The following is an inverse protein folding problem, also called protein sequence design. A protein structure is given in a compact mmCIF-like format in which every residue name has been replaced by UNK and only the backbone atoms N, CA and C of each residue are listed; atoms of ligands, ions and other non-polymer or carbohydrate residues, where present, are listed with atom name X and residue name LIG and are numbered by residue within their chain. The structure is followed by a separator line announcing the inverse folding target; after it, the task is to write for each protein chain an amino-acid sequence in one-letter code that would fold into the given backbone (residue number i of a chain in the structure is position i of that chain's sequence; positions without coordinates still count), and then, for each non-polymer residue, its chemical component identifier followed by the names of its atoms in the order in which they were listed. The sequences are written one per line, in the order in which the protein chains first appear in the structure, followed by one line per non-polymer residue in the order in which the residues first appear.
data_IF_824500213637
#
_entry.id   IF_824500213637
#
_cell.length_a   1.000
_cell.length_b   1.000
_cell.length_c   1.000
_cell.angle_alpha   90.00
_cell.angle_beta   90.00
_cell.angle_gamma   90.00
#
_symmetry.space_group_name_H-M   'P 1'
#
loop_
_entity.id
_entity.type
_entity.pdbx_description
1 polymer ?
#
# COMPACT_ATOMS: atom_id res chain seq x y z
N UNK A 1 -2.38 -15.94 -16.05
CA UNK A 1 -1.32 -15.52 -15.75
C UNK A 1 -0.59 -16.88 -15.18
N UNK A 2 -0.90 -17.35 -14.04
CA UNK A 2 -0.47 -18.74 -13.22
C UNK A 2 0.30 -19.52 -14.40
N UNK A 3 -0.89 -20.30 -15.21
CA UNK A 3 -0.50 -21.56 -15.86
C UNK A 3 0.64 -20.42 -17.06
N UNK A 4 0.77 -19.47 -17.61
CA UNK A 4 1.67 -18.46 -18.44
C UNK A 4 2.91 -18.72 -17.46
N UNK A 5 3.08 -17.94 -16.32
CA UNK A 5 4.19 -18.47 -15.56
C UNK A 5 4.32 -19.73 -15.34
N UNK A 6 4.04 -20.59 -15.25
CA UNK A 6 4.36 -21.91 -15.14
C UNK A 6 5.04 -22.57 -16.09
N UNK A 7 4.55 -22.51 -17.61
CA UNK A 7 4.91 -22.84 -18.89
C UNK A 7 6.12 -21.82 -18.98
N UNK A 8 6.62 -21.17 -18.51
CA UNK A 8 7.55 -19.84 -18.51
C UNK A 8 7.23 -18.77 -19.75
N UNK A 9 5.99 -18.42 -20.31
CA UNK A 9 5.57 -17.77 -20.99
C UNK A 9 6.21 -16.05 -20.39
N UNK A 10 5.35 -16.12 -19.19
CA UNK A 10 5.89 -14.82 -18.82
C UNK A 10 7.56 -14.46 -18.67
N UNK A 11 8.34 -15.22 -18.58
CA UNK A 11 9.93 -14.97 -18.43
C UNK A 11 9.70 -14.12 -20.00
N UNK A 12 9.80 -14.94 -20.91
CA UNK A 12 9.70 -15.23 -22.76
C UNK A 12 9.06 -13.64 -22.97
N UNK A 13 7.88 -13.16 -22.33
CA UNK A 13 7.44 -11.93 -22.73
C UNK A 13 8.46 -10.54 -21.54
N UNK A 14 8.59 -10.56 -20.35
CA UNK A 14 9.50 -10.14 -19.86
C UNK A 14 10.60 -9.36 -21.16
N UNK A 15 10.94 -10.81 -21.25
CA UNK A 15 12.96 -11.04 -22.17
C UNK A 15 12.56 -9.91 -23.63
N UNK A 16 11.16 -10.10 -24.17
CA UNK A 16 10.42 -9.62 -25.17
C UNK A 16 10.59 -8.46 -25.10
N UNK A 17 10.19 -7.75 -23.84
CA UNK A 17 9.66 -6.36 -23.58
C UNK A 17 8.46 -6.48 -23.67
N UNK A 18 7.35 -7.35 -24.01
CA UNK A 18 5.83 -7.15 -24.18
C UNK A 18 4.71 -7.66 -22.84
N UNK A 19 5.99 -7.89 -21.48
CA UNK A 19 5.35 -7.65 -20.72
C UNK A 19 6.52 -6.97 -19.00
N UNK A 20 6.04 -6.23 -18.65
CA UNK A 20 6.86 -5.14 -17.78
C UNK A 20 6.42 -5.35 -16.74
N UNK A 21 7.16 -4.90 -15.41
CA UNK A 21 7.07 -4.86 -13.79
C UNK A 21 6.05 -3.78 -13.56
N UNK A 22 4.88 -3.32 -12.87
CA UNK A 22 4.51 -2.44 -12.55
C UNK A 22 4.95 -1.88 -11.45
N UNK A 23 5.64 -1.37 -10.57
CA UNK A 23 6.79 -0.53 -10.09
C UNK A 23 7.99 -0.17 -10.86
N UNK A 24 7.88 1.23 -11.24
CA UNK A 24 9.44 1.95 -12.66
C UNK A 24 9.04 3.28 -11.36
N UNK A 25 10.38 3.58 -12.20
CA UNK A 25 10.59 5.27 -11.39
C UNK A 25 12.10 5.17 -11.10
N UNK A 26 12.60 6.42 -11.12
CA UNK A 26 13.84 6.96 -10.66
C UNK A 26 14.34 6.13 -9.70
N UNK A 27 14.14 6.41 -8.47
CA UNK A 27 14.09 5.65 -7.37
C UNK A 27 13.96 4.33 -7.02
N UNK A 28 13.78 3.63 -8.25
CA UNK A 28 13.64 1.94 -8.16
C UNK A 28 15.11 1.30 -8.37
N UNK A 29 15.32 0.28 -7.28
CA UNK A 29 16.91 -0.08 -7.55
C UNK A 29 16.67 -1.47 -8.85
N UNK A 30 17.97 -1.74 -9.37
CA UNK A 30 18.19 -2.69 -9.87
C UNK A 30 17.55 -4.13 -9.39
N UNK A 31 17.67 -4.37 -8.30
CA UNK A 31 17.35 -5.16 -7.94
C UNK A 31 16.13 -5.87 -7.46
N UNK A 32 15.04 -4.64 -7.49
CA UNK A 32 13.72 -4.30 -6.87
C UNK A 32 12.89 -4.79 -8.27
N UNK A 33 13.62 -3.99 -9.35
CA UNK A 33 13.30 -4.44 -10.74
C UNK A 33 13.43 -6.26 -10.91
N UNK A 34 14.87 -6.83 -10.70
CA UNK A 34 14.97 -7.88 -11.00
C UNK A 34 14.01 -9.03 -9.81
N UNK A 35 13.59 -8.83 -8.47
CA UNK A 35 12.78 -9.86 -7.92
C UNK A 35 11.52 -9.56 -8.09
N UNK A 36 10.42 -8.27 -9.14
CA UNK A 36 9.30 -8.46 -9.82
C UNK A 36 9.02 -9.02 -10.78
N UNK A 37 10.57 -8.90 -11.44
CA UNK A 37 11.00 -9.62 -12.76
C UNK A 37 10.55 -11.70 -12.59
N UNK A 38 11.35 -11.57 -11.17
CA UNK A 38 11.42 -12.81 -10.88
C UNK A 38 9.44 -13.19 -10.25
N UNK A 39 8.81 -12.73 -9.71
CA UNK A 39 7.96 -12.63 -8.99
C UNK A 39 6.65 -13.00 -10.27
N UNK A 40 6.75 -12.61 -11.23
CA UNK A 40 6.24 -12.35 -12.58
C UNK A 40 6.27 -13.94 -13.13
N UNK A 41 7.14 -14.47 -12.79
CA UNK A 41 7.80 -15.72 -13.65
C UNK A 41 7.56 -17.08 -12.63
N UNK A 42 7.19 -16.65 -11.31
CA UNK A 42 6.71 -17.67 -10.31
C UNK A 42 5.74 -18.46 -10.15
N UNK A 43 5.04 -19.00 -10.34
CA UNK A 43 3.65 -19.55 -10.49
C UNK A 43 3.06 -19.66 -9.27
N UNK A 44 4.06 -19.99 -8.57
CA UNK A 44 3.48 -19.97 -6.85
C UNK A 44 3.54 -18.32 -6.73
N UNK A 45 4.20 -17.22 -6.75
CA UNK A 45 3.84 -15.85 -6.56
C UNK A 45 2.71 -15.48 -7.17
N UNK A 46 1.97 -15.65 -8.93
CA UNK A 46 1.54 -15.87 -9.56
C UNK A 46 -0.15 -16.52 -8.71
N UNK A 47 0.19 -17.22 -8.35
CA UNK A 47 -1.09 -17.52 -6.85
C UNK A 47 -1.80 -16.72 -5.95
N UNK A 48 -0.57 -16.80 -5.15
CA UNK A 48 -0.75 -15.87 -4.17
C UNK A 48 -1.50 -14.45 -4.05
N UNK A 49 -1.15 -13.80 -5.56
CA UNK A 49 -2.07 -12.61 -5.94
C UNK A 49 -3.70 -13.06 -6.48
N UNK A 50 -3.81 -13.93 -7.04
CA UNK A 50 -5.16 -14.85 -6.82
C UNK A 50 -5.83 -14.80 -5.57
N UNK A 51 -4.99 -15.45 -4.82
CA UNK A 51 -5.30 -15.80 -3.26
C UNK A 51 -5.76 -14.91 -2.34
N UNK A 52 -5.25 -13.84 -2.52
CA UNK A 52 -5.10 -12.53 -2.27
C UNK A 52 -6.77 -11.45 -2.40
N UNK A 53 -6.75 -11.55 -3.70
CA UNK A 53 -7.87 -11.13 -4.16
C UNK A 53 -9.34 -11.85 -3.62
N UNK A 54 -9.46 -13.35 -3.88
CA UNK A 54 -10.41 -14.21 -3.18
C UNK A 54 -10.31 -13.83 -1.84
N UNK A 55 -9.26 -13.56 -1.27
CA UNK A 55 -9.89 -13.34 0.34
C UNK A 55 -9.90 -11.73 1.26
N UNK A 56 -9.98 -11.22 -0.19
CA UNK A 56 -10.46 -9.88 0.02
C UNK A 56 -11.50 -9.01 1.43
N UNK A 57 -12.37 -10.08 0.90
CA UNK A 57 -13.57 -10.20 1.62
C UNK A 57 -13.64 -10.48 2.56
N UNK A 58 -12.74 -11.54 3.30
CA UNK A 58 -12.73 -12.59 4.21
C UNK A 58 -12.29 -11.72 5.22
N UNK A 59 -10.43 -10.61 4.55
CA UNK A 59 -9.85 -9.84 5.60
C UNK A 59 -10.35 -8.66 5.70
N UNK A 60 -11.37 -8.16 5.05
CA UNK A 60 -12.36 -7.18 6.03
C UNK A 60 -13.24 -7.54 6.47
N UNK A 61 -13.64 -8.69 6.45
CA UNK A 61 -14.46 -9.00 8.01
C UNK A 61 -13.70 -9.46 9.16
N UNK A 62 -12.27 -9.78 9.12
CA UNK A 62 -11.69 -10.36 10.46
C UNK A 62 -11.25 -9.02 10.75
N UNK A 63 -10.82 -7.48 10.02
CA UNK A 63 -10.81 -6.37 10.31
C UNK A 63 -12.04 -5.53 10.85
N UNK A 64 -13.10 -5.45 10.55
CA UNK A 64 -14.35 -5.23 11.26
C UNK A 64 -14.76 -5.98 12.57
N UNK A 65 -14.17 -7.30 12.72
CA UNK A 65 -14.39 -8.14 13.96
C UNK A 65 -13.27 -7.37 15.18
N UNK A 66 -12.00 -7.45 14.51
CA UNK A 66 -10.50 -7.32 15.16
C UNK A 66 -11.13 -5.28 15.84
N UNK A 67 -11.61 -4.65 15.04
CA UNK A 67 -12.23 -3.21 15.25
C UNK A 67 -12.96 -3.09 16.40
N UNK A 68 -13.95 -4.07 16.12
CA UNK A 68 -14.87 -4.16 17.58
C UNK A 68 -14.28 -4.79 18.98
N UNK A 69 -13.65 -5.78 18.61
CA UNK A 69 -13.40 -6.93 20.28
C UNK A 69 -11.73 -6.32 20.58
N UNK A 70 -11.14 -5.49 19.70
CA UNK A 70 -9.90 -5.27 20.14
C UNK A 70 -9.81 -3.86 19.41
N UNK A 71 -10.13 -2.53 19.90
CA UNK A 71 -9.96 -1.21 19.24
C UNK A 71 -8.66 -0.75 20.00
N UNK A 72 -7.58 -0.29 19.17
CA UNK A 72 -6.00 0.21 19.89
C UNK A 72 -6.74 1.55 20.94
N UNK A 73 -5.85 1.05 22.01
CA UNK A 73 -6.24 1.46 22.80
C UNK A 73 -6.01 3.57 22.72
N UNK A 74 -6.81 4.33 23.33
CA UNK A 74 -6.68 5.60 23.25
C UNK A 74 -5.42 6.19 23.27
N UNK A 75 -4.22 5.39 24.44
CA UNK A 75 -2.89 5.71 24.53
C UNK A 75 -1.91 5.75 23.51
N UNK A 76 -2.62 4.89 22.19
CA UNK A 76 -1.52 4.14 21.08
C UNK A 76 -1.84 5.25 20.43
N UNK A 77 -0.31 6.96 19.87
CA UNK A 77 -1.00 7.27 18.85
C UNK A 77 -0.78 7.04 17.09
N UNK A 78 -2.04 7.22 16.61
CA UNK A 78 -2.36 6.78 15.41
C UNK A 78 -2.08 7.76 14.67
N UNK A 79 -1.83 7.41 13.19
CA UNK A 79 -1.69 8.53 12.34
C UNK A 79 -1.82 7.34 10.74
N UNK A 80 -2.60 8.14 10.28
CA UNK A 80 -2.91 8.04 8.49
C UNK A 80 -2.03 8.47 7.49
N UNK A 81 -1.25 8.17 6.99
CA UNK A 81 -1.10 8.66 5.81
C UNK A 81 -1.40 8.27 4.23
N UNK A 82 -2.20 8.82 3.26
CA UNK A 82 -2.79 8.40 2.48
C UNK A 82 -2.34 9.77 0.79
N UNK A 83 -2.71 9.43 -0.28
CA UNK A 83 -2.55 10.44 -1.14
C UNK A 83 -3.76 11.45 -1.37
N UNK A 84 -3.80 11.43 -2.74
CA UNK A 84 -4.87 12.52 -3.41
C UNK A 84 -5.63 11.64 -3.34
N UNK A 85 -5.42 10.51 -4.61
CA UNK A 85 -6.04 9.73 -5.10
C UNK A 85 -5.68 8.35 -4.10
N UNK A 86 -6.97 7.07 -4.04
CA UNK A 86 -6.44 6.12 -4.16
C UNK A 86 -5.77 5.10 -5.47
N UNK A 87 -6.04 5.28 -6.77
CA UNK A 87 -5.36 4.68 -7.88
C UNK A 87 -5.60 5.54 -9.00
N UNK A 88 -4.27 6.07 -9.52
CA UNK A 88 -4.86 6.92 -10.96
C UNK A 88 -5.51 6.30 -11.97
N UNK A 89 -5.29 4.74 -11.85
CA UNK A 89 -6.08 3.93 -12.74
C UNK A 89 -7.72 3.85 -12.57
N UNK A 90 -7.99 4.37 -11.79
CA UNK A 90 -9.15 4.38 -11.29
C UNK A 90 -10.12 5.39 -11.61
N UNK A 91 -10.76 5.55 -11.98
CA UNK A 91 -12.26 6.40 -12.57
C UNK A 91 -12.08 7.51 -11.56
N UNK A 92 -12.50 8.72 -11.76
CA UNK A 92 -12.88 9.57 -10.71
C UNK A 92 -13.39 9.55 -9.89
N UNK A 93 -14.69 9.30 -10.16
CA UNK A 93 -16.23 8.60 -9.45
C UNK A 93 -15.98 8.03 -8.09
N UNK A 94 -14.96 7.01 -8.34
CA UNK A 94 -14.61 5.45 -7.47
C UNK A 94 -13.16 5.93 -6.98
N UNK A 95 -12.83 7.35 -7.08
CA UNK A 95 -11.33 7.55 -6.35
C UNK A 95 -12.06 8.68 -5.08
N UNK A 96 -13.09 9.47 -5.22
CA UNK A 96 -13.82 10.02 -4.82
C UNK A 96 -14.79 9.51 -3.84
N UNK A 97 -15.21 7.93 -3.65
CA UNK A 97 -16.04 7.19 -3.12
C UNK A 97 -15.07 6.44 -2.08
N UNK A 98 -14.10 6.38 -2.43
CA UNK A 98 -12.73 5.49 -1.43
C UNK A 98 -12.69 6.71 -0.33
N UNK A 99 -12.06 8.29 -1.34
CA UNK A 99 -11.93 9.07 -0.59
C UNK A 99 -12.73 9.26 1.25
N UNK A 100 -14.16 9.21 0.43
CA UNK A 100 -15.06 9.12 1.51
C UNK A 100 -15.33 8.09 2.73
N UNK A 101 -15.09 7.04 2.17
CA UNK A 101 -15.46 5.68 3.02
C UNK A 101 -13.83 5.74 3.83
N UNK A 102 -12.32 6.26 3.64
CA UNK A 102 -11.62 6.01 4.39
C UNK A 102 -11.82 7.36 5.42
N UNK A 103 -12.41 8.32 4.88
CA UNK A 103 -12.28 9.52 5.94
C UNK A 103 -13.70 9.03 7.13
N UNK A 104 -14.95 8.70 6.55
CA UNK A 104 -15.77 8.27 7.21
C UNK A 104 -15.34 7.22 8.49
N UNK A 105 -14.53 5.89 7.87
CA UNK A 105 -13.82 4.95 8.44
C UNK A 105 -13.08 5.05 9.75
N UNK A 106 -12.42 6.08 9.32
CA UNK A 106 -11.21 7.30 10.38
C UNK A 106 -11.78 7.63 11.32
N UNK A 107 -13.12 8.40 11.04
CA UNK A 107 -13.94 9.35 12.01
C UNK A 107 -14.39 7.84 13.14
N UNK A 108 -14.95 7.14 12.88
CA UNK A 108 -15.82 5.73 13.54
C UNK A 108 -14.96 5.48 14.46
N UNK A 109 -13.43 4.63 13.51
CA UNK A 109 -12.54 3.94 14.33
C UNK A 109 -11.60 4.86 15.28
N UNK A 110 -11.28 6.33 14.89
CA UNK A 110 -9.91 6.62 14.96
C UNK A 110 -10.21 7.94 15.05
N UNK A 111 -11.04 8.19 16.20
CA UNK A 111 -11.11 10.10 15.95
C UNK A 111 -10.44 10.63 16.60
N UNK A 112 -9.13 10.80 17.27
CA UNK A 112 -8.42 11.49 17.82
C UNK A 112 -6.72 11.02 16.30
N UNK A 113 -6.95 10.20 15.28
CA UNK A 113 -5.78 10.19 14.54
C UNK A 113 -5.46 10.81 13.61
N UNK A 114 -4.07 11.21 13.62
CA UNK A 114 -3.37 12.34 12.87
C UNK A 114 -3.63 11.90 10.92
N UNK A 115 -4.34 12.27 10.68
CA UNK A 115 -4.31 12.25 8.70
C UNK A 115 -3.29 13.47 8.18
N UNK A 116 -2.40 12.84 7.28
CA UNK A 116 -1.94 13.43 7.03
C UNK A 116 -1.44 13.17 5.03
N UNK A 117 -2.02 14.21 4.51
CA UNK A 117 -2.28 14.23 2.76
C UNK A 117 -0.71 14.07 2.10
N UNK A 118 -0.54 13.45 1.44
CA UNK A 118 0.33 13.77 0.25
C UNK A 118 0.13 14.05 -0.39
N UNK A 119 0.32 14.87 -1.64
CA UNK A 119 -0.34 15.65 -2.63
C UNK A 119 0.04 15.19 -4.00
N UNK A 120 -0.41 14.93 -5.14
CA UNK A 120 -0.24 14.43 -6.14
C UNK A 120 0.50 12.82 -6.00
N UNK A 121 -0.25 12.22 -5.23
CA UNK A 121 0.17 10.74 -5.29
C UNK A 121 -0.92 9.72 -4.98
N UNK A 122 -0.78 8.87 -5.16
CA UNK A 122 -2.04 7.63 -5.16
C UNK A 122 -1.72 6.33 -4.10
N UNK A 123 -1.87 5.15 -4.04
CA UNK A 123 -1.78 4.14 -3.52
C UNK A 123 -0.40 4.01 -3.94
N UNK A 124 0.36 3.74 -4.88
CA UNK A 124 1.48 3.56 -5.20
C UNK A 124 2.86 4.37 -4.72
N UNK A 125 2.42 5.65 -3.72
CA UNK A 125 3.13 6.67 -3.39
C UNK A 125 4.69 6.12 -2.39
N UNK A 126 4.72 4.66 -2.02
CA UNK A 126 6.00 4.10 -1.11
C UNK A 126 6.90 4.15 -2.00
N UNK A 127 6.33 3.65 -3.57
CA UNK A 127 7.63 4.01 -4.75
C UNK A 127 7.80 5.32 -6.00
N UNK A 128 6.65 5.71 -6.00
CA UNK A 128 6.74 6.69 -6.49
C UNK A 128 7.70 8.04 -5.84
N UNK A 129 7.13 8.27 -4.16
CA UNK A 129 7.53 9.24 -3.56
C UNK A 129 8.07 9.11 -1.83
N UNK A 130 9.38 8.12 -2.43
CA UNK A 130 9.69 7.38 -0.91
C UNK A 130 9.83 9.15 0.01
N UNK A 131 10.94 9.89 -0.42
CA UNK A 131 11.06 10.86 0.00
C UNK A 131 10.03 11.66 0.80
N UNK A 132 8.75 11.89 0.22
CA UNK A 132 7.89 12.41 0.88
C UNK A 132 6.91 11.99 2.17
N UNK A 133 7.09 10.55 2.15
CA UNK A 133 6.71 9.47 3.37
C UNK A 133 7.54 9.58 3.91
N UNK A 134 9.10 9.32 3.90
CA UNK A 134 10.29 9.33 4.86
C UNK A 134 10.48 10.23 5.92
N UNK A 135 10.52 11.85 5.26
CA UNK A 135 10.29 13.02 5.98
C UNK A 135 9.12 12.78 6.53
N UNK A 136 8.09 12.66 6.44
CA UNK A 136 6.97 12.41 7.51
C UNK A 136 7.08 11.27 8.74
N UNK A 137 7.50 10.00 8.44
CA UNK A 137 8.41 9.62 9.29
C UNK A 137 9.52 9.67 10.17
N UNK A 138 9.97 10.20 9.96
CA UNK A 138 11.30 10.97 10.42
C UNK A 138 10.76 11.99 11.08
N UNK A 139 10.33 12.74 10.74
CA UNK A 139 9.62 13.71 11.58
C UNK A 139 8.64 13.30 13.53
N UNK A 140 8.00 12.01 12.81
CA UNK A 140 6.96 11.30 13.68
C UNK A 140 8.28 11.11 14.85
N UNK A 141 9.20 10.67 14.42
CA UNK A 141 10.06 9.66 14.96
C UNK A 141 10.96 10.87 15.97
N UNK A 142 11.65 11.72 15.44
CA UNK A 142 12.05 12.82 16.51
C UNK A 142 10.99 13.22 17.58
N UNK A 143 9.85 13.82 16.74
CA UNK A 143 8.97 13.99 18.07
C UNK A 143 8.85 13.08 19.28
N UNK A 144 8.87 11.82 18.53
CA UNK A 144 8.58 10.94 20.00
C UNK A 144 9.94 10.42 20.83
N UNK A 145 10.93 11.04 19.80
CA UNK A 145 12.45 10.73 20.82
C UNK A 145 12.28 11.76 21.49
N UNK A 146 12.23 13.19 21.08
CA UNK A 146 12.65 14.82 22.13
C UNK A 146 11.46 14.42 23.60
N UNK A 147 9.89 14.00 23.17
CA UNK A 147 9.22 13.80 24.41
C UNK A 147 10.01 12.60 25.45
N UNK A 148 10.41 11.73 25.08
CA UNK A 148 11.66 10.27 26.02
C UNK A 148 12.25 11.07 26.48
N UNK A 149 12.90 12.44 25.70
CA UNK A 149 14.24 13.07 26.74
C UNK A 149 14.11 14.19 27.22
N UNK A 150 12.41 14.59 27.24
CA UNK A 150 12.28 15.43 28.67
C UNK A 150 11.33 15.06 29.10
N UNK A 151 11.31 13.69 29.44
CA UNK A 151 10.39 12.84 30.89
C UNK A 151 11.98 12.71 31.58
#
# INVERSE_FOLDING_TARGET
MQFSAATGLNRMFIILGLMEPVMKGEGVSLDLVQRQKYFLSNPAHQSSAVDEHFFLNESASQVKEISKYKPLSSRTSVSVITGDSFDEELPAHLNQMVATLQKKCLEELYPSAKHIRVHGVDRKMIYKSPSAISKHLMKMIAQKQSRKQSQ
#
